data_IF_996730258714
#
_entry.id   IF_996730258714
#
_cell.length_a   1.000
_cell.length_b   1.000
_cell.length_c   1.000
_cell.angle_alpha   90.00
_cell.angle_beta   90.00
_cell.angle_gamma   90.00
#
_symmetry.space_group_name_H-M   'P 1'
#
loop_
_entity.id
_entity.type
_entity.pdbx_description
1 polymer ?
#
# COMPACT_ATOMS: atom_id res chain seq x y z
N UNK A 1 -17.28 -16.51 -9.44
CA UNK A 1 -18.38 -15.41 -9.19
C UNK A 1 -17.75 -13.91 -10.25
N UNK A 2 -18.95 -13.42 -10.99
CA UNK A 2 -18.02 -12.57 -12.20
C UNK A 2 -18.96 -11.09 -11.53
N UNK A 3 -18.20 -10.39 -11.90
CA UNK A 3 -18.61 -8.80 -11.50
C UNK A 3 -18.11 -8.06 -13.26
N UNK A 4 -19.20 -6.87 -13.12
CA UNK A 4 -18.67 -6.27 -14.59
C UNK A 4 -18.85 -4.65 -13.95
N UNK A 5 -18.69 -3.39 -13.73
CA UNK A 5 -18.49 -2.18 -13.93
C UNK A 5 -18.08 -1.50 -14.98
N UNK A 6 -18.70 -0.29 -15.13
CA UNK A 6 -18.08 0.70 -16.05
C UNK A 6 -17.93 2.04 -15.10
N UNK A 7 -16.42 2.42 -15.67
CA UNK A 7 -16.19 3.73 -15.14
C UNK A 7 -15.54 4.48 -15.99
N UNK A 8 -16.14 6.11 -15.73
CA UNK A 8 -15.98 6.63 -16.81
C UNK A 8 -14.61 7.48 -15.67
N UNK A 9 -13.57 7.75 -16.39
CA UNK A 9 -12.77 8.63 -15.88
C UNK A 9 -12.16 10.32 -16.43
N UNK A 10 -12.70 11.22 -15.87
CA UNK A 10 -12.72 12.98 -16.13
C UNK A 10 -11.55 13.50 -15.96
N UNK A 11 -11.02 13.97 -16.55
CA UNK A 11 -9.83 15.11 -16.58
C UNK A 11 -10.54 16.19 -17.03
N UNK A 12 -9.62 16.96 -16.32
CA UNK A 12 -9.83 18.79 -16.00
C UNK A 12 -9.21 19.28 -17.49
N UNK A 13 -8.17 18.49 -17.54
CA UNK A 13 -7.44 19.18 -18.83
C UNK A 13 -6.68 17.74 -19.45
N UNK A 14 -6.43 17.82 -20.66
CA UNK A 14 -5.41 16.92 -21.65
C UNK A 14 -4.10 16.66 -21.28
N UNK A 15 -3.34 17.39 -20.37
CA UNK A 15 -2.49 17.25 -19.86
C UNK A 15 -2.07 15.98 -18.73
N UNK A 16 -3.08 16.41 -18.09
CA UNK A 16 -3.35 15.33 -16.95
C UNK A 16 -3.71 13.73 -17.69
N UNK A 17 -4.07 13.52 -18.61
CA UNK A 17 -3.85 12.28 -19.46
C UNK A 17 -2.54 12.01 -19.24
N UNK A 18 -1.69 12.15 -19.36
CA UNK A 18 -0.24 12.38 -20.11
C UNK A 18 0.89 12.11 -18.32
N UNK A 19 0.18 12.57 -17.27
CA UNK A 19 0.76 11.98 -16.26
C UNK A 19 0.49 10.48 -16.21
N UNK A 20 2.15 9.57 -15.73
CA UNK A 20 2.20 8.65 -15.52
C UNK A 20 2.09 8.52 -14.19
N UNK A 21 2.05 9.22 -12.98
CA UNK A 21 1.78 9.41 -11.43
C UNK A 21 0.71 9.47 -11.06
N UNK A 22 -0.38 9.36 -12.03
CA UNK A 22 -1.51 9.47 -11.43
C UNK A 22 -2.18 7.92 -11.81
N UNK A 23 -2.87 7.37 -11.32
CA UNK A 23 -3.68 5.96 -11.41
C UNK A 23 -5.26 6.27 -11.11
N UNK A 24 -6.15 5.63 -11.36
CA UNK A 24 -7.52 5.25 -11.36
C UNK A 24 -7.68 3.92 -10.50
N UNK A 25 -7.87 4.04 -9.15
CA UNK A 25 -8.75 2.70 -8.43
C UNK A 25 -9.34 2.56 -8.66
N UNK A 26 -9.63 0.85 -9.28
CA UNK A 26 -10.53 -0.10 -8.84
C UNK A 26 -10.48 -0.51 -8.01
N UNK A 27 -11.67 -0.72 -7.14
CA UNK A 27 -11.57 -1.79 -5.80
C UNK A 27 -12.76 -2.31 -5.84
N UNK A 28 -13.06 -3.61 -5.93
CA UNK A 28 -14.44 -4.54 -5.17
C UNK A 28 -14.15 -5.50 -4.28
N UNK A 29 -14.88 -5.35 -3.30
CA UNK A 29 -14.61 -6.24 -2.44
C UNK A 29 -15.65 -7.56 -2.44
N UNK A 30 -14.87 -9.15 -2.39
CA UNK A 30 -15.86 -9.87 -2.33
C UNK A 30 -15.65 -10.98 -0.94
N UNK A 31 -17.20 -11.11 -0.83
CA UNK A 31 -17.07 -12.40 0.50
C UNK A 31 -16.67 -13.76 0.09
N UNK A 32 -15.96 -14.56 0.53
CA UNK A 32 -15.63 -15.70 0.03
C UNK A 32 -15.24 -16.82 1.25
N UNK A 33 -15.36 -18.19 0.98
CA UNK A 33 -15.29 -18.85 1.83
C UNK A 33 -13.42 -19.33 1.67
N UNK A 34 -13.21 -19.79 2.98
CA UNK A 34 -11.72 -20.40 2.91
C UNK A 34 -11.43 -21.31 0.80
N UNK A 35 -10.14 -21.42 1.02
CA UNK A 35 -10.05 -22.28 -0.42
C UNK A 35 -9.29 -21.37 -1.32
N UNK A 36 -9.12 -22.39 -2.25
CA UNK A 36 -8.18 -21.70 -3.71
C UNK A 36 -8.98 -21.18 -4.29
N UNK A 37 -8.59 -20.09 -5.18
CA UNK A 37 -9.40 -19.14 -6.38
C UNK A 37 -8.22 -18.76 -7.35
N UNK A 38 -8.61 -18.34 -8.24
CA UNK A 38 -8.15 -17.47 -9.38
C UNK A 38 -9.14 -16.59 -9.78
N UNK A 39 -8.58 -15.36 -9.69
CA UNK A 39 -9.19 -14.41 -10.69
C UNK A 39 -8.34 -13.65 -11.49
N UNK A 40 -9.57 -13.28 -12.89
CA UNK A 40 -8.90 -12.77 -13.80
C UNK A 40 -9.96 -11.63 -13.63
N UNK A 41 -8.73 -10.57 -14.13
CA UNK A 41 -9.22 -9.31 -14.04
C UNK A 41 -9.01 -8.65 -15.70
N UNK A 42 -10.10 -8.27 -16.23
CA UNK A 42 -10.29 -7.62 -17.53
C UNK A 42 -10.50 -6.05 -17.75
N UNK A 43 -9.94 -5.00 -18.50
CA UNK A 43 -9.92 -4.02 -18.84
C UNK A 43 -10.47 -3.69 -19.81
N UNK A 44 -11.28 -3.06 -20.40
CA UNK A 44 -11.46 -2.56 -21.51
C UNK A 44 -11.50 -1.29 -21.96
N UNK A 45 -11.29 -0.38 -22.69
CA UNK A 45 -11.31 1.21 -23.03
C UNK A 45 -12.19 0.83 -24.49
N UNK A 46 -13.86 1.29 -24.35
CA UNK A 46 -14.70 0.93 -25.45
C UNK A 46 -14.28 2.41 -26.70
N UNK A 47 -13.93 3.19 -26.36
CA UNK A 47 -13.38 4.45 -27.19
C UNK A 47 -12.02 3.84 -28.16
N UNK A 48 -11.05 3.82 -27.30
CA UNK A 48 -9.83 2.81 -28.46
C UNK A 48 -10.22 1.67 -28.60
N UNK A 49 -10.81 0.77 -28.12
CA UNK A 49 -11.25 -0.81 -28.40
C UNK A 49 -10.12 -1.62 -27.50
N UNK A 50 -8.71 -1.08 -27.51
CA UNK A 50 -7.85 -1.48 -26.37
C UNK A 50 -8.71 -2.28 -25.16
N UNK A 51 -7.98 -3.62 -24.78
CA UNK A 51 -8.13 -4.32 -24.16
C UNK A 51 -6.96 -5.08 -23.49
N UNK A 52 -6.71 -5.07 -22.25
CA UNK A 52 -5.50 -5.91 -21.35
C UNK A 52 -6.69 -6.99 -19.94
N UNK A 53 -5.95 -7.93 -20.06
CA UNK A 53 -5.87 -9.14 -19.12
C UNK A 53 -4.72 -9.29 -18.07
N UNK A 54 -5.19 -9.46 -16.47
CA UNK A 54 -4.40 -10.38 -15.82
C UNK A 54 -5.03 -11.57 -15.14
N UNK A 55 -4.18 -12.59 -14.82
CA UNK A 55 -4.79 -13.89 -14.04
C UNK A 55 -3.74 -13.24 -12.42
N UNK A 56 -4.74 -13.89 -11.30
CA UNK A 56 -4.01 -13.99 -10.28
C UNK A 56 -4.49 -15.31 -9.09
N UNK A 57 -3.86 -15.95 -8.90
CA UNK A 57 -3.79 -17.53 -8.05
C UNK A 57 -3.84 -17.01 -6.31
N UNK A 58 -4.65 -17.09 -5.85
CA UNK A 58 -4.23 -16.92 -4.19
C UNK A 58 -5.04 -17.66 -3.53
N UNK A 59 -4.95 -18.00 -2.06
CA UNK A 59 -5.51 -18.99 -1.06
C UNK A 59 -6.06 -18.02 -0.56
N UNK A 60 -7.74 -17.95 -0.30
CA UNK A 60 -8.52 -17.44 0.86
C UNK A 60 -8.38 -17.97 2.16
N UNK A 61 -7.71 -17.60 3.32
CA UNK A 61 -7.37 -18.47 4.75
C UNK A 61 -8.88 -18.25 5.18
N UNK A 62 -8.41 -19.12 6.49
CA UNK A 62 -9.25 -19.93 7.12
C UNK A 62 -9.50 -18.93 8.81
N UNK A 63 -10.40 -18.47 8.36
CA UNK A 63 -10.49 -17.66 9.72
C UNK A 63 -11.28 -18.22 10.83
N UNK A 64 -12.00 -19.63 10.54
CA UNK A 64 -12.54 -20.07 11.75
C UNK A 64 -12.23 -19.99 13.44
N UNK A 65 -10.95 -20.31 13.25
CA UNK A 65 -10.28 -20.05 14.49
C UNK A 65 -9.63 -18.73 15.10
N UNK A 66 -9.24 -18.58 15.92
CA UNK A 66 -8.49 -17.05 16.55
C UNK A 66 -6.85 -17.02 15.98
N UNK A 67 -6.89 -15.80 14.96
CA UNK A 67 -6.10 -15.16 13.73
C UNK A 67 -5.56 -13.89 13.44
N UNK A 68 -5.29 -13.20 12.68
CA UNK A 68 -4.84 -12.18 12.04
C UNK A 68 -5.19 -12.22 10.55
N UNK A 69 -5.19 -11.53 9.76
CA UNK A 69 -5.34 -11.03 8.67
C UNK A 69 -4.23 -11.17 8.03
N UNK A 70 -3.84 -10.89 6.97
CA UNK A 70 -2.46 -10.27 6.58
C UNK A 70 -2.49 -8.35 6.49
N UNK A 71 -1.60 -7.91 6.93
CA UNK A 71 -1.45 -6.35 6.76
C UNK A 71 -2.02 -5.80 5.26
N UNK A 72 -2.62 -5.04 5.28
CA UNK A 72 -3.46 -4.40 4.11
C UNK A 72 -3.60 -2.83 4.04
N UNK A 73 -2.80 -2.34 2.87
CA UNK A 73 -2.24 -1.02 2.81
C UNK A 73 -3.13 -0.52 2.75
N UNK A 74 -3.68 0.91 3.13
CA UNK A 74 -4.78 1.83 2.75
C UNK A 74 -4.18 3.37 2.85
N UNK A 75 -4.88 4.35 2.20
CA UNK A 75 -5.27 5.46 2.09
C UNK A 75 -5.63 5.68 3.81
N UNK A 76 -7.19 5.07 3.46
CA UNK A 76 -8.35 5.85 4.22
C UNK A 76 -8.57 3.97 5.17
N UNK A 77 -9.05 3.93 5.94
CA UNK A 77 -9.35 2.76 7.03
C UNK A 77 -10.42 3.27 7.86
N UNK A 78 -11.90 2.47 7.99
CA UNK A 78 -12.59 2.64 8.92
C UNK A 78 -12.59 1.34 9.92
N UNK A 79 -12.43 0.17 8.91
CA UNK A 79 -12.68 -1.04 9.24
C UNK A 79 -14.30 -2.06 9.44
N UNK A 80 -14.23 -2.67 10.37
CA UNK A 80 -15.41 -3.45 10.66
C UNK A 80 -15.68 -4.45 11.78
N UNK A 81 -16.64 -4.03 12.19
CA UNK A 81 -17.10 -4.83 13.62
C UNK A 81 -17.63 -6.58 13.95
N UNK A 82 -18.10 -6.67 12.71
CA UNK A 82 -18.51 -8.20 12.16
C UNK A 82 -18.20 -8.60 10.95
N UNK A 83 -18.34 -9.96 10.67
CA UNK A 83 -17.92 -10.75 9.22
C UNK A 83 -18.69 -9.98 7.94
N UNK A 84 -20.19 -9.66 8.34
CA UNK A 84 -20.93 -8.93 7.53
C UNK A 84 -20.90 -8.08 7.09
N UNK A 85 -20.25 -7.49 8.00
CA UNK A 85 -20.06 -5.89 7.60
C UNK A 85 -19.45 -5.81 5.95
N UNK A 86 -19.33 -4.78 5.38
CA UNK A 86 -18.46 -4.68 4.45
C UNK A 86 -17.20 -3.67 5.05
N UNK A 87 -16.05 -4.46 4.46
CA UNK A 87 -14.47 -3.49 4.73
C UNK A 87 -14.36 -1.77 4.51
N UNK A 88 -15.17 -1.19 5.12
CA UNK A 88 -14.81 0.27 4.67
C UNK A 88 -12.81 0.45 4.55
N UNK A 89 -12.52 0.75 3.29
CA UNK A 89 -11.27 1.15 3.23
C UNK A 89 -10.92 1.73 2.08
N UNK A 90 -10.25 2.77 1.41
CA UNK A 90 -9.41 2.82 0.25
C UNK A 90 -8.16 2.46 0.20
N UNK A 91 -8.01 1.53 -0.77
CA UNK A 91 -6.52 0.68 -0.85
C UNK A 91 -5.51 1.48 -1.15
N UNK A 92 -4.32 0.91 -0.88
CA UNK A 92 -3.12 1.68 -1.62
C UNK A 92 -2.75 0.30 -2.38
N UNK A 93 -2.64 0.11 -3.53
CA UNK A 93 -2.02 -0.82 -4.38
C UNK A 93 -1.04 -0.65 -4.61
N UNK A 94 -0.32 0.59 -4.85
CA UNK A 94 1.13 0.62 -4.61
C UNK A 94 2.16 0.87 -3.59
N UNK A 95 1.20 0.75 -3.25
CA UNK A 95 2.03 0.90 -0.93
C UNK A 95 3.19 1.82 -1.46
N UNK A 96 3.08 2.54 -2.37
CA UNK A 96 3.30 3.84 -2.10
C UNK A 96 3.22 5.16 -1.68
N UNK A 97 4.14 5.65 -0.42
CA UNK A 97 4.46 6.87 -0.06
C UNK A 97 5.02 8.06 0.08
N UNK A 98 4.85 9.13 -0.28
CA UNK A 98 5.55 10.16 -0.10
C UNK A 98 6.61 10.93 0.85
N UNK A 99 7.42 10.94 0.94
CA UNK A 99 8.28 11.51 1.86
C UNK A 99 7.93 12.89 2.32
N UNK A 100 7.48 13.20 3.59
CA UNK A 100 6.67 14.32 4.11
C UNK A 100 4.73 14.48 3.34
N UNK A 101 4.41 13.68 2.73
CA UNK A 101 3.11 13.56 2.28
C UNK A 101 2.19 12.60 3.60
N UNK A 102 0.95 12.17 3.29
CA UNK A 102 -0.18 11.84 4.00
C UNK A 102 0.48 10.36 4.83
N UNK A 103 0.22 9.81 6.02
CA UNK A 103 0.22 8.66 6.62
C UNK A 103 -0.37 7.84 5.86
N UNK A 104 0.73 6.55 5.76
CA UNK A 104 -0.05 5.67 5.20
C UNK A 104 -0.72 4.81 6.38
N UNK A 105 -1.46 3.58 5.72
CA UNK A 105 -2.13 2.86 7.05
C UNK A 105 -2.06 1.55 6.18
N UNK A 106 -1.90 0.80 7.50
CA UNK A 106 -1.90 -0.91 7.67
C UNK A 106 -2.52 -1.30 8.40
N UNK A 107 -3.77 -1.90 7.78
CA UNK A 107 -5.05 -2.62 8.46
C UNK A 107 -4.58 -4.16 8.57
N UNK A 108 -4.85 -4.31 9.91
CA UNK A 108 -5.14 -5.88 10.07
C UNK A 108 -5.92 -6.42 11.19
N UNK A 109 -6.48 -7.04 10.69
CA UNK A 109 -8.09 -7.47 11.59
C UNK A 109 -8.07 -8.55 12.35
N UNK A 110 -8.09 -8.81 13.63
CA UNK A 110 -8.15 -9.82 14.80
C UNK A 110 -9.80 -10.73 14.06
N UNK A 111 -9.54 -11.76 14.35
CA UNK A 111 -10.47 -12.92 14.08
C UNK A 111 -10.57 -13.42 15.28
N UNK A 112 -11.95 -13.85 15.83
CA UNK A 112 -12.16 -14.87 16.93
C UNK A 112 -11.64 -15.14 18.22
N UNK A 113 -10.93 -14.01 18.39
CA UNK A 113 -10.13 -13.78 19.64
C UNK A 113 -11.13 -13.90 20.97
N UNK A 114 -11.20 -14.75 22.48
CA UNK A 114 -12.15 -14.57 23.58
C UNK A 114 -11.38 -14.20 24.65
N UNK A 115 -10.21 -13.65 24.25
CA UNK A 115 -9.28 -13.54 25.43
C UNK A 115 -8.45 -12.09 24.86
N UNK A 116 -7.86 -10.92 25.73
CA UNK A 116 -7.20 -10.41 25.63
C UNK A 116 -5.92 -10.77 24.87
N UNK A 117 -5.74 -10.43 23.39
CA UNK A 117 -4.48 -11.04 23.07
C UNK A 117 -3.46 -9.78 22.40
N UNK A 118 -2.58 -10.21 22.32
CA UNK A 118 -1.21 -9.21 21.99
C UNK A 118 -0.84 -10.15 20.23
N UNK A 119 -0.20 -9.59 19.41
CA UNK A 119 -0.09 -9.86 18.57
C UNK A 119 1.89 -8.60 17.84
N UNK A 120 2.81 -8.91 17.84
CA UNK A 120 3.80 -8.18 17.55
C UNK A 120 4.23 -7.58 16.55
N UNK A 121 4.57 -6.67 16.17
CA UNK A 121 4.95 -5.98 15.00
C UNK A 121 5.76 -5.65 14.97
N UNK A 122 6.56 -5.64 13.48
CA UNK A 122 7.89 -4.84 13.41
C UNK A 122 7.62 -4.22 12.29
N UNK A 123 8.60 -3.28 11.53
CA UNK A 123 8.85 -2.01 10.18
C UNK A 123 10.12 -2.94 10.26
N UNK A 124 10.25 -2.73 9.62
CA UNK A 124 11.77 -3.33 8.89
C UNK A 124 12.15 -2.76 7.20
N UNK A 125 13.60 -2.24 7.37
CA UNK A 125 14.05 -1.87 6.37
C UNK A 125 14.52 -2.24 5.21
N UNK A 126 14.88 -2.01 4.12
CA UNK A 126 15.96 -2.74 2.66
C UNK A 126 17.27 -3.30 3.61
N UNK A 127 17.70 -2.48 4.23
CA UNK A 127 18.99 -3.11 5.08
C UNK A 127 18.76 -4.31 6.15
N UNK A 128 17.64 -4.97 6.45
CA UNK A 128 16.99 -5.86 6.97
C UNK A 128 17.25 -5.44 8.56
N UNK A 129 17.23 -4.07 8.95
CA UNK A 129 17.74 -3.32 9.95
C UNK A 129 15.64 -3.01 10.43
N UNK A 130 15.68 -3.69 11.58
CA UNK A 130 13.95 -3.08 12.66
C UNK A 130 14.18 -1.97 13.00
N UNK A 131 13.38 -0.71 12.23
CA UNK A 131 13.18 0.67 12.39
C UNK A 131 12.12 0.34 14.13
N UNK A 132 11.34 -0.15 13.53
CA UNK A 132 9.55 0.13 14.61
C UNK A 132 9.42 -1.55 15.31
N UNK A 133 9.01 -1.62 16.38
CA UNK A 133 8.79 -2.67 17.23
C UNK A 133 7.76 -2.28 18.16
N UNK A 134 6.59 -2.87 18.27
CA UNK A 134 5.48 -2.58 18.66
C UNK A 134 4.54 -3.68 18.73
N UNK A 135 3.05 -3.58 19.65
CA UNK A 135 2.16 -4.81 19.49
C UNK A 135 0.42 -4.01 18.79
N UNK A 136 -0.19 -5.09 18.40
CA UNK A 136 -1.46 -4.95 17.99
C UNK A 136 -2.10 -5.56 19.14
N UNK A 137 -3.31 -4.80 19.70
CA UNK A 137 -3.73 -5.47 20.93
C UNK A 137 -5.40 -5.37 20.62
N UNK A 138 -5.74 -6.71 20.40
CA UNK A 138 -7.38 -7.15 20.32
C UNK A 138 -7.56 -7.52 22.16
N UNK A 139 -9.29 -7.15 22.04
CA UNK A 139 -9.60 -7.29 23.08
C UNK A 139 -10.10 -8.68 23.30
N UNK A 140 -10.40 -9.40 22.24
CA UNK A 140 -11.03 -10.52 22.71
C UNK A 140 -12.83 -10.39 22.84
N UNK A 141 -13.25 -9.23 22.20
CA UNK A 141 -14.89 -9.47 22.55
C UNK A 141 -15.82 -9.23 21.60
N UNK A 142 -15.02 -9.05 20.48
CA UNK A 142 -15.73 -8.98 19.25
C UNK A 142 -15.34 -10.16 18.00
N UNK A 143 -15.71 -10.71 17.15
CA UNK A 143 -15.78 -11.58 16.62
C UNK A 143 -14.43 -10.61 15.75
N UNK A 144 -14.42 -9.89 14.84
CA UNK A 144 -13.91 -8.82 14.50
C UNK A 144 -13.14 -7.55 14.99
N UNK A 145 -11.95 -7.65 15.04
CA UNK A 145 -11.27 -6.40 15.35
C UNK A 145 -10.18 -5.72 14.60
N UNK A 146 -10.73 -4.84 14.22
CA UNK A 146 -9.93 -3.91 13.40
C UNK A 146 -8.68 -3.33 14.07
N UNK A 147 -7.52 -4.01 13.77
CA UNK A 147 -5.87 -2.53 13.86
C UNK A 147 -5.59 -1.54 13.38
N UNK A 148 -4.91 -0.44 13.49
CA UNK A 148 -4.33 -0.06 12.02
C UNK A 148 -2.93 0.38 12.65
N UNK A 149 -1.96 -0.18 11.91
CA UNK A 149 -0.83 0.56 12.07
C UNK A 149 -0.13 1.74 11.19
N UNK A 150 0.45 2.62 11.69
CA UNK A 150 0.85 4.31 11.03
C UNK A 150 1.67 3.68 10.68
N UNK A 151 2.33 4.15 8.89
CA UNK A 151 3.68 4.73 8.94
C UNK A 151 3.82 5.95 8.49
N UNK A 152 4.12 6.87 8.88
CA UNK A 152 4.45 7.90 8.76
C UNK A 152 5.80 8.15 8.39
N UNK A 153 5.81 8.74 6.68
CA UNK A 153 6.72 8.82 6.15
C UNK A 153 7.63 9.71 6.67
N UNK A 154 7.63 11.20 7.34
CA UNK A 154 8.68 11.79 7.71
C UNK A 154 9.76 11.11 8.40
N UNK A 155 9.34 10.00 9.32
CA UNK A 155 9.54 9.18 10.47
C UNK A 155 10.63 7.70 10.09
N UNK A 156 10.51 7.68 8.62
CA UNK A 156 10.56 6.00 7.91
C UNK A 156 11.85 6.99 7.09
N UNK A 157 13.03 6.07 6.69
CA UNK A 157 14.45 6.34 5.82
C UNK A 157 13.30 6.17 4.57
N UNK A 158 13.95 6.66 3.60
CA UNK A 158 13.69 6.37 2.09
C UNK A 158 14.19 5.24 1.46
N UNK A 159 13.46 4.36 0.68
CA UNK A 159 13.50 2.94 0.15
C UNK A 159 12.60 2.02 0.86
N UNK A 160 12.49 0.98 0.38
CA UNK A 160 11.28 -0.13 0.75
C UNK A 160 11.53 -0.28 2.09
N UNK A 161 9.73 -0.61 2.62
CA UNK A 161 9.80 -1.39 4.19
C UNK A 161 8.94 -2.04 4.01
N UNK A 162 9.11 -3.00 5.38
CA UNK A 162 8.54 -4.64 5.05
C UNK A 162 7.35 -4.70 6.26
N UNK A 163 6.35 -4.40 6.70
CA UNK A 163 5.57 -4.52 7.86
C UNK A 163 5.57 -6.36 7.96
N UNK A 164 5.93 -6.08 9.10
CA UNK A 164 5.85 -7.97 9.81
C UNK A 164 5.06 -7.92 11.02
N UNK A 165 4.13 -8.91 10.85
CA UNK A 165 2.97 -8.89 11.96
C UNK A 165 2.94 -10.64 12.42
N UNK A 166 3.11 -10.61 13.49
CA UNK A 166 2.98 -12.00 14.25
C UNK A 166 4.72 -12.37 14.32
N UNK A 167 4.82 -13.44 14.85
CA UNK A 167 6.40 -14.20 14.48
C UNK A 167 6.16 -15.65 14.00
N UNK A 168 7.44 -16.33 14.11
CA UNK A 168 7.46 -17.29 13.63
C UNK A 168 6.60 -17.95 12.23
N UNK A 169 6.33 -19.19 12.03
CA UNK A 169 5.90 -19.09 10.73
C UNK A 169 4.39 -18.63 10.66
N UNK A 170 3.82 -18.06 11.94
CA UNK A 170 2.69 -17.07 11.45
C UNK A 170 2.25 -15.78 11.40
N UNK A 171 4.06 -15.51 11.52
CA UNK A 171 4.11 -13.99 10.58
C UNK A 171 3.53 -13.82 9.25
N UNK A 172 2.88 -12.86 9.08
CA UNK A 172 2.21 -11.81 7.64
C UNK A 172 2.99 -10.69 7.19
N UNK A 173 3.14 -10.06 6.58
CA UNK A 173 3.99 -9.48 5.75
C UNK A 173 3.76 -8.20 4.78
N UNK A 174 3.39 -7.61 4.01
CA UNK A 174 3.77 -6.53 3.44
C UNK A 174 4.21 -5.50 3.44
N UNK A 175 4.77 -4.93 1.95
CA UNK A 175 6.14 -3.77 1.63
C UNK A 175 5.23 -2.61 1.18
N UNK A 176 5.99 -1.60 1.42
CA UNK A 176 5.54 -0.23 1.31
C UNK A 176 6.56 0.27 0.54
N UNK A 177 7.01 1.13 -0.17
CA UNK A 177 7.48 2.00 -0.60
C UNK A 177 7.61 3.46 -0.78
N UNK A 178 8.81 3.94 0.60
CA UNK A 178 8.99 5.64 0.61
C UNK A 178 9.72 6.09 -0.01
N UNK A 179 9.26 7.15 -0.70
CA UNK A 179 9.84 7.75 -1.82
C UNK A 179 9.65 9.32 -1.68
N UNK A 180 10.11 9.83 -2.85
CA UNK A 180 9.84 11.22 -3.29
C UNK A 180 8.99 11.54 -4.12
N UNK A 181 8.25 12.66 -4.16
CA UNK A 181 6.83 12.94 -5.16
C UNK A 181 7.72 13.10 -6.01
N UNK A 182 7.34 13.06 -7.53
CA UNK A 182 7.59 13.83 -8.23
C UNK A 182 7.39 15.78 -8.23
N UNK A 183 6.30 15.92 -7.39
CA UNK A 183 6.14 17.54 -7.47
C UNK A 183 7.23 18.02 -6.61
N UNK A 184 7.62 17.46 -5.52
CA UNK A 184 8.83 17.47 -4.48
C UNK A 184 10.19 17.35 -5.51
N UNK A 185 10.71 16.61 -6.28
CA UNK A 185 11.33 16.57 -6.86
C UNK A 185 11.71 17.65 -7.73
N UNK A 186 10.56 18.36 -8.35
CA UNK A 186 10.43 19.14 -9.50
C UNK A 186 10.88 21.05 -8.58
N UNK A 187 10.00 20.76 -7.26
CA UNK A 187 10.35 22.19 -6.61
C UNK A 187 11.16 22.08 -5.96
N UNK A 188 12.14 20.93 -5.50
CA UNK A 188 13.61 21.06 -4.93
C UNK A 188 14.58 20.39 -5.44
N UNK A 189 14.52 20.53 -7.15
CA UNK A 189 15.95 19.65 -7.43
C UNK A 189 16.66 20.02 -7.38
N UNK A 190 17.23 21.97 -7.21
CA UNK A 190 18.79 21.90 -6.87
C UNK A 190 19.23 21.54 -5.25
N UNK A 191 18.41 21.16 -4.83
CA UNK A 191 19.05 20.66 -3.00
C UNK A 191 19.15 19.03 -3.47
N UNK A 192 18.35 18.45 -4.42
CA UNK A 192 18.56 17.08 -4.65
C UNK A 192 19.73 16.64 -5.16
N UNK A 193 20.27 17.91 -6.15
CA UNK A 193 20.83 17.61 -7.11
C UNK A 193 22.61 17.88 -6.10
N UNK A 194 21.89 18.88 -5.09
CA UNK A 194 23.46 18.91 -4.26
C UNK A 194 23.49 17.45 -3.27
N UNK A 195 22.08 17.59 -2.85
CA UNK A 195 22.52 15.86 -2.51
C UNK A 195 23.50 15.00 -3.01
N UNK A 196 23.24 14.98 -4.32
CA UNK A 196 23.85 13.86 -4.60
C UNK A 196 25.98 13.80 -5.15
N UNK A 197 26.15 15.05 -4.48
CA UNK A 197 27.34 15.33 -4.38
C UNK A 197 28.18 14.57 -2.67
N UNK A 198 27.03 13.74 -1.71
CA UNK A 198 27.42 13.37 -1.18
C UNK A 198 27.64 11.95 -0.98
N UNK A 199 27.26 11.34 -2.58
CA UNK A 199 27.55 10.10 -3.07
C UNK A 199 28.49 10.43 -4.28
N UNK A 200 29.28 11.19 -4.31
CA UNK A 200 30.67 11.19 -5.24
C UNK A 200 29.95 11.05 -6.57
N UNK A 201 28.87 11.80 -7.04
CA UNK A 201 28.51 11.78 -8.54
C UNK A 201 28.56 13.11 -9.30
N UNK A 202 29.56 13.92 -9.08
CA UNK A 202 30.18 15.39 -9.50
C UNK A 202 29.63 15.54 -10.95
N UNK A 203 29.99 14.68 -12.02
CA UNK A 203 29.91 14.32 -13.30
C UNK A 203 28.62 14.19 -13.64
N UNK A 204 27.64 13.67 -12.95
CA UNK A 204 26.09 13.81 -12.93
C UNK A 204 25.79 15.05 -12.83
N UNK A 205 26.30 15.18 -11.74
CA UNK A 205 25.52 17.03 -11.02
C UNK A 205 25.99 17.59 -12.35
N UNK A 206 26.56 17.70 -12.83
CA UNK A 206 27.64 19.01 -13.74
C UNK A 206 26.31 18.54 -15.17
N UNK A 207 25.83 16.76 -15.28
CA UNK A 207 25.37 16.76 -16.32
C UNK A 207 23.68 17.58 -16.09
N UNK A 208 22.93 17.28 -14.63
CA UNK A 208 21.72 17.50 -14.54
C UNK A 208 21.60 19.22 -14.77
N UNK A 209 22.56 20.04 -13.93
CA UNK A 209 22.50 21.24 -13.75
C UNK A 209 22.62 22.08 -14.81
N UNK A 210 23.25 21.48 -15.99
CA UNK A 210 23.45 21.75 -17.83
C UNK A 210 22.09 21.48 -18.21
N UNK A 211 21.35 20.28 -18.17
CA UNK A 211 19.74 19.92 -18.67
C UNK A 211 18.67 20.75 -18.12
N UNK A 212 19.10 21.17 -17.52
CA UNK A 212 17.63 22.88 -16.61
C UNK A 212 17.70 23.94 -17.43
N UNK A 213 18.75 24.34 -18.13
CA UNK A 213 19.18 25.58 -18.90
C UNK A 213 18.82 25.26 -20.63
N UNK A 214 18.03 24.09 -20.69
CA UNK A 214 17.80 23.79 -22.01
C UNK A 214 16.62 23.48 -22.16
N UNK A 215 14.95 24.43 -22.05
CA UNK A 215 13.78 23.67 -21.65
C UNK A 215 13.49 23.07 -22.98
#
# INVERSE_FOLDING_TARGET
IRFARDQEVRVAEFAETMRNDESVLFQQLFHLKSGSYRVTVSVRDPLSGRQTQADAEFVAPDFSAASFSAPILAYQVTGRRTRDQDLALVLSPRGTVSYGGDTLLALVEGYNYTEPTTVPFEIINDLDSVITRDTLRFTGTRAVEPQVVRIVPDSQPLGELRLRVGSGTEAKQTSALVSFSGAWILTNYSEMIDLLRYFGHEDLIKQLKKARLHP
#
